data_IF_959400165519
#
_entry.id   IF_959400165519
#
_cell.length_a   1.000
_cell.length_b   1.000
_cell.length_c   1.000
_cell.angle_alpha   90.00
_cell.angle_beta   90.00
_cell.angle_gamma   90.00
#
_symmetry.space_group_name_H-M   'P 1'
#
loop_
_entity.id
_entity.type
_entity.pdbx_description
1 polymer ?
#
# COMPACT_ATOMS: atom_id res chain seq x y z
N UNK A 1 4.29 9.98 18.47
CA UNK A 1 5.51 10.23 17.79
C UNK A 1 5.36 10.08 16.48
N UNK A 2 6.07 11.10 15.68
CA UNK A 2 5.57 10.12 13.69
C UNK A 2 7.08 10.42 13.70
N UNK A 3 7.48 9.48 12.76
CA UNK A 3 8.59 9.04 12.60
C UNK A 3 8.72 9.04 10.73
N UNK A 4 9.81 10.21 10.35
CA UNK A 4 9.42 9.99 8.45
C UNK A 4 10.65 9.72 8.23
N UNK A 5 11.08 8.30 7.61
CA UNK A 5 11.86 7.20 7.18
C UNK A 5 12.14 7.67 5.60
N UNK A 6 13.71 8.13 4.97
CA UNK A 6 14.06 8.28 3.87
C UNK A 6 14.82 6.56 3.32
N UNK A 7 14.58 5.84 2.21
CA UNK A 7 14.97 5.12 1.83
C UNK A 7 15.59 4.73 0.74
N UNK A 8 16.67 4.36 -0.07
CA UNK A 8 16.90 4.41 -0.72
C UNK A 8 17.28 2.64 -1.73
N UNK A 9 17.42 3.03 -3.05
CA UNK A 9 17.89 1.09 -3.20
C UNK A 9 19.47 1.16 -3.44
N UNK A 10 19.77 -0.02 -3.86
CA UNK A 10 21.09 -0.53 -3.66
C UNK A 10 22.44 0.27 -4.50
N UNK A 11 22.28 0.89 -5.01
CA UNK A 11 22.99 0.91 -6.00
C UNK A 11 24.41 1.49 -6.33
N UNK A 12 24.41 2.38 -4.35
CA UNK A 12 25.93 2.84 -3.96
C UNK A 12 26.06 2.61 -2.74
N UNK A 13 27.19 3.42 -2.62
CA UNK A 13 27.55 2.45 -0.71
C UNK A 13 26.54 3.09 0.36
N UNK A 14 26.81 2.17 1.12
CA UNK A 14 25.82 2.53 2.34
C UNK A 14 25.81 3.73 3.23
N UNK A 15 26.49 4.34 3.17
CA UNK A 15 27.16 5.84 3.85
C UNK A 15 26.58 6.96 2.81
N UNK A 16 26.99 6.83 1.42
CA UNK A 16 26.21 8.04 0.64
C UNK A 16 24.97 7.55 0.60
N UNK A 17 23.91 6.31 0.55
CA UNK A 17 22.69 6.09 0.70
C UNK A 17 22.37 6.71 2.06
N UNK A 18 23.15 6.25 2.96
CA UNK A 18 22.27 7.00 4.20
C UNK A 18 22.18 8.82 4.24
N UNK A 19 23.12 9.13 3.63
CA UNK A 19 22.86 10.63 3.55
C UNK A 19 21.72 10.97 2.64
N UNK A 20 21.45 10.48 1.53
CA UNK A 20 20.61 10.70 0.42
C UNK A 20 19.39 10.49 1.40
N UNK A 21 18.96 9.02 1.83
CA UNK A 21 17.69 9.09 2.80
C UNK A 21 17.56 9.92 3.86
N UNK A 22 19.01 10.38 4.81
CA UNK A 22 18.48 11.18 5.53
C UNK A 22 18.05 12.83 5.02
N UNK A 23 18.79 13.09 3.93
CA UNK A 23 18.51 14.52 3.07
C UNK A 23 16.92 14.48 2.47
N UNK A 24 16.63 12.82 2.00
CA UNK A 24 15.36 13.05 1.29
C UNK A 24 13.86 13.08 3.03
N UNK A 25 14.33 12.69 4.24
CA UNK A 25 13.84 12.65 4.96
C UNK A 25 13.01 13.98 5.83
N UNK A 26 14.30 14.23 5.73
CA UNK A 26 14.66 16.11 6.17
C UNK A 26 13.91 16.85 5.39
N UNK A 27 13.96 17.11 3.60
CA UNK A 27 12.95 17.63 2.78
C UNK A 27 11.78 17.56 3.26
N UNK A 28 11.33 16.04 3.88
CA UNK A 28 9.36 16.37 3.50
C UNK A 28 9.46 16.81 5.03
N UNK A 29 10.20 16.74 6.15
CA UNK A 29 9.89 17.41 7.31
C UNK A 29 9.70 19.03 7.34
N UNK A 30 10.77 19.40 6.26
CA UNK A 30 10.94 20.95 6.23
C UNK A 30 9.69 21.22 5.34
N UNK A 31 9.29 20.69 4.42
CA UNK A 31 8.17 20.88 3.62
C UNK A 31 6.95 21.23 4.73
N UNK A 32 6.39 19.98 5.43
CA UNK A 32 5.32 20.01 6.09
C UNK A 32 5.78 20.90 7.60
N UNK A 33 6.85 21.36 7.51
CA UNK A 33 6.51 22.23 8.71
C UNK A 33 6.57 23.49 8.38
N UNK A 34 6.68 24.32 7.48
CA UNK A 34 7.31 25.66 7.06
C UNK A 34 6.56 25.61 5.82
N UNK A 35 6.46 24.66 4.77
CA UNK A 35 6.26 25.05 2.98
C UNK A 35 4.21 24.59 3.44
N UNK A 36 3.45 23.89 4.18
CA UNK A 36 2.71 23.30 3.46
C UNK A 36 1.43 23.74 4.22
N UNK A 37 0.03 24.64 3.25
CA UNK A 37 -0.72 25.18 3.81
C UNK A 37 -1.76 24.03 4.15
N UNK A 38 -1.49 22.87 4.33
CA UNK A 38 -2.68 21.81 5.22
C UNK A 38 -2.03 21.83 6.41
N UNK A 39 -1.81 22.60 6.89
CA UNK A 39 -1.30 22.15 8.40
C UNK A 39 -1.47 23.82 9.05
N UNK A 40 -2.29 24.16 9.87
CA UNK A 40 -2.39 25.14 10.63
C UNK A 40 -0.65 25.44 11.76
N UNK A 41 -0.83 27.09 12.11
CA UNK A 41 0.19 26.92 12.89
C UNK A 41 0.57 26.12 13.85
N UNK A 42 -0.64 26.73 14.50
CA UNK A 42 -0.61 25.33 15.91
C UNK A 42 -0.46 23.98 16.12
N UNK A 43 -0.97 23.28 14.42
CA UNK A 43 -0.38 21.57 14.19
C UNK A 43 1.27 21.61 14.51
N UNK A 44 1.41 22.80 13.69
CA UNK A 44 2.85 22.39 13.20
C UNK A 44 4.01 22.75 14.51
N UNK A 45 3.27 23.45 15.44
CA UNK A 45 4.11 23.44 16.69
C UNK A 45 3.73 22.50 17.60
N UNK A 46 2.66 21.60 17.38
CA UNK A 46 2.89 20.47 17.88
C UNK A 46 3.47 19.36 17.07
N UNK A 47 3.64 19.53 15.95
CA UNK A 47 4.25 18.61 15.07
C UNK A 47 5.73 18.54 15.84
N UNK A 48 6.25 19.60 15.64
CA UNK A 48 7.85 19.90 15.99
C UNK A 48 8.43 19.26 17.34
N UNK A 49 7.40 18.78 18.32
CA UNK A 49 7.49 18.20 19.56
C UNK A 49 7.54 16.41 19.31
N UNK A 50 6.90 15.88 18.04
CA UNK A 50 6.43 14.58 17.85
C UNK A 50 7.62 13.92 16.48
N UNK A 51 7.56 14.91 15.84
CA UNK A 51 8.00 14.72 14.50
C UNK A 51 10.02 14.10 14.27
N UNK A 52 10.11 12.85 13.90
CA UNK A 52 11.60 12.91 13.93
C UNK A 52 12.08 12.31 12.52
N UNK A 53 12.98 12.88 11.69
CA UNK A 53 13.32 12.20 10.29
C UNK A 53 14.73 11.75 10.49
N UNK A 54 14.53 10.20 10.00
CA UNK A 54 15.39 9.23 9.84
C UNK A 54 15.53 8.97 8.39
N UNK A 55 16.98 8.68 8.27
CA UNK A 55 17.79 7.81 7.02
C UNK A 55 17.97 6.55 7.08
N UNK A 56 17.33 5.85 6.07
CA UNK A 56 17.71 4.12 6.67
C UNK A 56 18.79 3.47 5.38
N UNK A 57 19.31 4.28 4.89
CA UNK A 57 20.05 3.50 3.53
C UNK A 57 19.36 3.03 2.72
N UNK A 58 19.63 1.52 2.14
CA UNK A 58 19.12 0.48 2.00
C UNK A 58 18.87 -0.64 2.78
N UNK A 59 18.95 -0.30 4.13
CA UNK A 59 18.33 -1.67 5.24
C UNK A 59 17.34 -2.11 4.97
N UNK A 60 16.24 -1.62 4.01
CA UNK A 60 15.00 -2.05 4.03
C UNK A 60 14.25 -1.65 2.12
N UNK A 61 14.75 -2.84 1.52
CA UNK A 61 14.74 -2.76 0.24
C UNK A 61 13.38 -3.57 -0.16
N UNK A 62 12.67 -2.87 -0.95
CA UNK A 62 11.11 -3.57 -1.75
C UNK A 62 11.64 -4.60 -2.89
N UNK A 63 11.38 -5.59 -2.16
CA UNK A 63 11.56 -6.83 -3.55
C UNK A 63 10.13 -6.91 -4.28
N UNK A 64 10.56 -7.19 -5.64
CA UNK A 64 9.46 -7.31 -7.04
C UNK A 64 8.79 -8.74 -6.84
N UNK A 65 8.13 -9.64 -7.29
CA UNK A 65 7.47 -10.69 -7.63
C UNK A 65 8.35 -11.59 -7.80
N UNK A 66 9.65 -11.32 -8.33
CA UNK A 66 10.80 -12.55 -8.12
C UNK A 66 11.92 -12.58 -7.08
N UNK A 67 11.90 -11.44 -6.62
CA UNK A 67 12.67 -11.47 -5.46
C UNK A 67 13.70 -10.72 -5.77
N UNK A 68 14.07 -10.31 -7.05
CA UNK A 68 14.62 -8.81 -6.89
C UNK A 68 14.64 -7.34 -6.18
N UNK A 69 15.96 -6.97 -6.12
CA UNK A 69 15.38 -5.27 -5.66
C UNK A 69 14.50 -4.87 -6.57
N UNK A 70 13.45 -4.23 -6.18
CA UNK A 70 12.85 -2.79 -7.00
C UNK A 70 13.44 -1.58 -6.51
N UNK A 71 13.94 -1.30 -7.42
CA UNK A 71 15.06 0.22 -7.00
C UNK A 71 13.92 1.35 -6.80
N UNK A 72 13.32 1.32 -8.02
CA UNK A 72 12.24 2.28 -8.17
C UNK A 72 11.24 2.28 -6.78
N UNK A 73 10.34 1.10 -6.22
CA UNK A 73 9.44 1.37 -5.09
C UNK A 73 10.72 1.22 -4.04
N UNK A 74 12.12 0.99 -3.90
CA UNK A 74 12.64 1.08 -2.74
C UNK A 74 13.06 2.72 -2.35
N UNK A 75 13.23 3.69 -3.10
CA UNK A 75 13.22 4.60 -3.65
C UNK A 75 12.25 5.87 -3.13
N UNK A 76 11.97 5.94 -1.32
CA UNK A 76 10.54 5.58 -0.50
C UNK A 76 10.33 7.02 -0.20
N UNK A 77 9.69 7.57 1.21
CA UNK A 77 9.63 8.15 2.13
C UNK A 77 8.47 8.13 2.77
N UNK A 78 8.77 6.99 4.32
CA UNK A 78 7.82 6.63 4.81
C UNK A 78 7.67 7.35 5.89
N UNK A 79 6.06 7.31 6.13
CA UNK A 79 5.62 7.80 7.76
C UNK A 79 5.33 7.08 8.43
N UNK A 80 5.71 6.59 9.08
CA UNK A 80 5.60 5.88 10.33
C UNK A 80 5.29 6.67 12.19
N UNK A 81 3.52 5.73 12.73
CA UNK A 81 3.22 6.70 13.47
C UNK A 81 3.30 5.77 14.56
N UNK A 82 3.95 5.98 15.93
CA UNK A 82 3.97 5.51 17.50
C UNK A 82 3.11 6.11 18.27
N UNK A 83 2.10 5.36 18.38
CA UNK A 83 1.18 5.31 19.65
C UNK A 83 1.60 5.64 21.27
N UNK A 84 1.82 6.41 21.65
CA UNK A 84 2.39 5.82 22.89
C UNK A 84 1.20 5.99 24.50
N UNK A 85 0.24 6.63 23.80
CA UNK A 85 -0.81 6.23 24.50
C UNK A 85 -1.85 5.10 24.37
N UNK A 86 -2.15 4.47 25.81
CA UNK A 86 -2.60 3.27 26.08
C UNK A 86 -3.97 3.30 25.36
N UNK A 87 -4.58 4.47 26.12
CA UNK A 87 -6.00 4.79 25.43
C UNK A 87 -6.56 4.60 24.11
N UNK A 88 -5.87 5.49 23.63
CA UNK A 88 -5.48 5.53 21.87
C UNK A 88 -5.73 4.84 20.77
N UNK A 89 -4.24 3.61 21.39
CA UNK A 89 -4.32 2.15 21.04
C UNK A 89 -5.26 1.84 21.34
N UNK A 90 -6.36 0.97 22.21
CA UNK A 90 -7.32 0.66 22.45
C UNK A 90 -8.28 1.06 21.84
N UNK A 91 -8.94 2.47 21.71
CA UNK A 91 -9.94 2.84 20.89
C UNK A 91 -9.54 2.65 19.05
N UNK A 92 -8.51 2.69 18.93
CA UNK A 92 -8.33 2.83 17.51
C UNK A 92 -8.56 1.02 17.34
N UNK A 93 -8.16 -0.05 18.10
CA UNK A 93 -8.47 -1.30 18.29
C UNK A 93 -10.11 -1.85 17.80
N UNK A 94 -10.41 -0.66 19.13
CA UNK A 94 -11.86 -1.14 18.90
C UNK A 94 -12.94 -0.66 17.44
N UNK A 95 -12.38 0.65 17.15
CA UNK A 95 -12.74 0.88 15.54
C UNK A 95 -12.73 -0.17 14.68
N UNK A 96 -11.65 -0.43 14.56
CA UNK A 96 -10.61 -1.83 13.70
C UNK A 96 -11.98 -3.11 13.69
N UNK A 97 -12.09 -3.59 15.18
CA UNK A 97 -13.11 -4.50 15.29
C UNK A 97 -14.68 -4.64 15.04
N UNK A 98 -14.97 -2.98 15.12
CA UNK A 98 -16.23 -2.88 14.70
C UNK A 98 -16.32 -2.71 12.88
N UNK A 99 -15.64 -2.34 12.72
CA UNK A 99 -14.94 -2.23 11.17
C UNK A 99 -15.14 -3.56 10.19
N UNK A 100 -14.28 -4.46 10.85
CA UNK A 100 -14.47 -5.62 10.67
C UNK A 100 -15.83 -6.65 10.98
N UNK A 101 -16.65 -6.19 11.44
CA UNK A 101 -17.69 -6.76 12.30
C UNK A 101 -18.85 -6.35 11.65
N UNK A 102 -18.77 -5.21 10.79
CA UNK A 102 -19.44 -4.63 9.85
C UNK A 102 -19.45 -4.91 8.17
N UNK A 103 -17.95 -5.60 7.92
CA UNK A 103 -17.80 -6.37 6.80
C UNK A 103 -18.45 -7.52 6.82
N UNK A 104 -18.78 -8.51 7.81
CA UNK A 104 -19.20 -9.50 7.94
C UNK A 104 -20.27 -9.61 7.80
N UNK A 105 -21.06 -8.53 8.15
CA UNK A 105 -22.72 -8.36 7.83
C UNK A 105 -23.46 -8.18 7.03
N UNK A 106 -22.81 -8.12 5.81
CA UNK A 106 -23.59 -8.31 4.44
C UNK A 106 -24.15 -8.95 3.92
N UNK A 107 -24.83 -9.81 3.87
CA UNK A 107 -26.00 -11.13 3.56
C UNK A 107 -25.59 -11.12 1.93
N UNK A 108 -24.90 -12.55 1.66
CA UNK A 108 -24.75 -12.76 0.39
C UNK A 108 -26.04 -12.79 -0.53
N UNK A 109 -26.32 -12.06 -1.41
CA UNK A 109 -27.31 -12.96 -1.85
C UNK A 109 -27.14 -13.76 -2.68
N UNK A 110 -28.37 -14.93 -2.50
CA UNK A 110 -28.91 -15.92 -2.61
C UNK A 110 -28.60 -15.95 -4.37
N UNK A 111 -27.33 -16.74 -4.75
CA UNK A 111 -27.01 -16.80 -6.19
C UNK A 111 -28.79 -17.29 -6.53
N UNK A 112 -29.49 -16.93 -7.10
CA UNK A 112 -30.54 -17.57 -7.85
C UNK A 112 -30.57 -18.51 -8.93
N UNK A 113 -30.43 -19.79 -8.59
CA UNK A 113 -30.71 -20.79 -9.48
C UNK A 113 -31.04 -20.39 -10.87
N UNK A 114 -30.04 -20.08 -11.92
CA UNK A 114 -30.68 -20.01 -13.43
C UNK A 114 -30.97 -21.26 -13.67
N UNK A 115 -31.67 -21.69 -14.74
CA UNK A 115 -32.56 -22.90 -15.01
C UNK A 115 -31.22 -23.49 -15.98
N UNK A 116 -30.65 -24.84 -16.15
CA UNK A 116 -30.05 -25.44 -17.34
C UNK A 116 -30.50 -24.97 -18.71
N UNK A 117 -29.90 -24.59 -19.31
CA UNK A 117 -29.75 -24.69 -20.91
C UNK A 117 -30.53 -26.56 -21.58
N UNK A 118 -31.37 -26.37 -21.71
CA UNK A 118 -32.14 -27.08 -22.55
C UNK A 118 -31.51 -27.83 -23.66
N UNK A 119 -30.99 -29.35 -23.46
CA UNK A 119 -30.23 -29.63 -24.15
C UNK A 119 -30.69 -30.11 -25.93
N UNK A 120 -29.86 -29.02 -27.09
CA UNK A 120 -30.29 -29.23 -28.34
C UNK A 120 -30.06 -30.53 -29.19
N UNK A 121 -30.99 -30.68 -29.92
CA UNK A 121 -30.91 -32.33 -30.59
C UNK A 121 -29.56 -32.25 -31.47
N UNK A 122 -29.72 -33.74 -31.98
CA UNK A 122 -28.28 -33.83 -32.77
C UNK A 122 -28.34 -33.14 -34.12
N UNK A 123 -27.54 -31.96 -34.55
CA UNK A 123 -27.26 -32.03 -35.96
C UNK A 123 -27.11 -33.48 -37.07
N UNK A 124 -28.11 -33.31 -38.32
CA UNK A 124 -27.61 -35.10 -39.25
C UNK A 124 -26.32 -33.85 -39.83
N UNK A 125 -26.08 -35.37 -40.00
CA UNK A 125 -25.07 -35.36 -40.85
C UNK A 125 -25.27 -35.05 -42.15
N UNK A 126 -25.02 -34.01 -42.82
CA UNK A 126 -24.98 -33.59 -44.26
C UNK A 126 -23.53 -34.67 -45.31
N UNK A 127 -23.62 -35.64 -46.21
CA UNK A 127 -22.78 -36.05 -46.68
C UNK A 127 -22.28 -35.31 -47.60
N UNK A 128 -20.62 -35.67 -47.67
CA UNK A 128 -20.05 -34.92 -48.14
C UNK A 128 -20.28 -35.15 -50.17
N UNK A 129 -20.02 -34.38 -51.00
CA UNK A 129 -20.37 -33.98 -52.62
C UNK A 129 -18.68 -35.50 -52.72
N UNK A 130 -18.42 -36.23 -53.59
CA UNK A 130 -17.34 -36.73 -54.16
C UNK A 130 -17.37 -35.82 -55.43
N UNK A 131 -15.78 -35.62 -55.36
CA UNK A 131 -15.43 -34.81 -56.90
C UNK A 131 -14.95 -36.35 -57.42
N UNK A 132 -15.57 -36.51 -58.78
CA UNK A 132 -14.89 -37.63 -59.64
C UNK A 132 -13.42 -36.19 -60.61
N UNK A 133 -12.76 -36.64 -61.16
CA UNK A 133 -12.47 -36.66 -62.08
C UNK A 133 -10.89 -35.78 -62.38
#
# INVERSE_FOLDING_TARGET
EIIIEGHTDTTDTYIKNLKLSQNRAYAVAEYVLESSTGVTPGQKTQLKSLLTANGRSYSDPILDANGNVDAQASRRVVFKFRLTDDRMIEQMRSILEESADEAQAEPTPAAEEAPLPEEAPPAEETPAPETGE
#
